data_IF_040111100276
#
_entry.id   IF_040111100276
#
_cell.length_a   1.000
_cell.length_b   1.000
_cell.length_c   1.000
_cell.angle_alpha   90.00
_cell.angle_beta   90.00
_cell.angle_gamma   90.00
#
_symmetry.space_group_name_H-M   'P 1'
#
loop_
_entity.id
_entity.type
_entity.pdbx_description
1 polymer ?
#
# COMPACT_ATOMS: atom_id res chain seq x y z
N UNK A 1 17.98 -14.57 -14.86
CA UNK A 1 18.78 -14.06 -14.04
C UNK A 1 19.32 -12.69 -14.16
N UNK A 2 19.60 -13.15 -15.63
CA UNK A 2 20.74 -11.71 -16.04
C UNK A 2 19.75 -10.69 -16.16
N UNK A 3 18.73 -10.81 -16.76
CA UNK A 3 18.13 -9.19 -17.63
C UNK A 3 17.01 -8.59 -16.16
N UNK A 4 16.96 -9.20 -14.95
CA UNK A 4 16.02 -8.34 -14.13
C UNK A 4 16.57 -7.52 -13.58
N UNK A 5 18.14 -7.39 -13.42
CA UNK A 5 19.20 -6.38 -12.67
C UNK A 5 19.41 -4.96 -13.64
N UNK A 6 18.89 -5.09 -14.84
CA UNK A 6 19.57 -4.01 -15.87
C UNK A 6 18.03 -3.04 -15.87
N UNK A 7 16.81 -2.79 -15.79
CA UNK A 7 15.66 -2.62 -15.77
C UNK A 7 16.53 -1.07 -14.36
N UNK A 8 16.60 -1.42 -13.57
CA UNK A 8 16.90 -0.39 -12.76
C UNK A 8 17.81 0.97 -13.27
N UNK A 9 19.17 0.35 -13.90
CA UNK A 9 19.97 1.47 -14.90
C UNK A 9 18.77 2.44 -15.93
N UNK A 10 17.98 1.74 -16.02
CA UNK A 10 17.44 2.77 -17.39
C UNK A 10 16.09 3.16 -17.14
N UNK A 11 14.90 2.82 -15.83
CA UNK A 11 14.24 3.38 -15.45
C UNK A 11 14.00 3.90 -13.86
N UNK A 12 13.60 5.44 -13.80
CA UNK A 12 13.64 5.78 -12.83
C UNK A 12 12.82 5.30 -12.54
N UNK A 13 11.38 5.09 -12.30
CA UNK A 13 10.34 4.85 -11.86
C UNK A 13 10.84 3.41 -10.94
N UNK A 14 11.33 2.29 -11.40
CA UNK A 14 11.85 0.81 -10.72
C UNK A 14 12.63 1.55 -9.67
N UNK A 15 13.69 2.98 -10.12
CA UNK A 15 14.66 3.03 -8.59
C UNK A 15 14.36 3.50 -7.80
N UNK A 16 12.96 4.87 -8.04
CA UNK A 16 12.48 5.29 -6.76
C UNK A 16 11.20 3.97 -5.85
N UNK A 17 10.82 3.41 -6.81
CA UNK A 17 10.37 2.36 -6.12
C UNK A 17 11.08 1.61 -5.09
N UNK A 18 12.40 1.12 -5.77
CA UNK A 18 13.42 0.07 -4.60
C UNK A 18 13.93 0.92 -3.25
N UNK A 19 13.82 2.67 -3.86
CA UNK A 19 14.16 3.21 -2.40
C UNK A 19 13.40 3.14 -1.38
N UNK A 20 11.66 2.78 -1.81
CA UNK A 20 10.77 2.66 -0.55
C UNK A 20 11.04 1.75 0.00
N UNK A 21 12.29 0.56 -0.29
CA UNK A 21 12.87 -0.07 0.70
C UNK A 21 13.09 0.64 2.35
N UNK A 22 13.82 1.28 1.82
CA UNK A 22 14.68 2.33 3.05
C UNK A 22 13.13 3.59 3.76
N UNK A 23 12.72 3.71 2.90
CA UNK A 23 11.52 5.01 3.28
C UNK A 23 10.28 4.31 3.46
N UNK A 24 9.33 3.36 3.36
CA UNK A 24 9.03 3.02 4.22
C UNK A 24 9.53 2.13 5.18
N UNK A 25 10.18 1.39 5.58
CA UNK A 25 11.10 1.06 7.00
C UNK A 25 11.30 2.48 7.78
N UNK A 26 12.07 3.60 7.29
CA UNK A 26 11.84 5.01 8.09
C UNK A 26 10.50 5.34 8.38
N UNK A 27 9.60 5.39 7.83
CA UNK A 27 8.24 5.52 8.53
C UNK A 27 7.43 4.59 9.58
N UNK A 28 7.97 3.31 9.89
CA UNK A 28 7.41 2.47 10.70
C UNK A 28 8.18 2.05 11.74
N UNK A 29 9.77 2.52 11.71
CA UNK A 29 10.03 2.43 12.84
C UNK A 29 10.52 3.98 13.18
N UNK A 30 9.77 4.62 12.75
CA UNK A 30 10.16 6.14 13.10
C UNK A 30 10.01 6.69 14.49
N UNK A 31 8.99 6.01 15.52
CA UNK A 31 9.20 6.27 16.71
C UNK A 31 9.66 5.56 17.24
N UNK A 32 10.12 4.40 17.18
CA UNK A 32 11.16 3.93 17.65
C UNK A 32 12.86 4.41 17.76
N UNK A 33 12.78 4.86 16.61
CA UNK A 33 13.87 6.01 15.90
C UNK A 33 14.23 7.04 16.41
N UNK A 34 12.88 7.76 16.78
CA UNK A 34 13.21 8.64 17.71
C UNK A 34 13.20 8.68 19.18
N UNK A 35 12.39 7.49 19.79
CA UNK A 35 12.37 7.09 21.39
C UNK A 35 14.19 6.63 21.44
N UNK A 36 14.95 6.02 20.90
CA UNK A 36 16.66 5.06 20.58
C UNK A 36 17.57 6.91 20.44
N UNK A 37 16.94 7.77 20.35
CA UNK A 37 17.54 8.75 19.77
C UNK A 37 18.10 8.47 18.17
N UNK A 38 17.80 7.76 17.51
CA UNK A 38 18.73 7.33 15.99
C UNK A 38 18.44 8.93 15.22
N UNK A 39 19.87 8.73 14.87
CA UNK A 39 19.94 10.20 14.37
C UNK A 39 19.79 9.88 12.34
N UNK A 40 19.50 8.67 12.18
CA UNK A 40 19.97 8.46 10.76
C UNK A 40 18.53 8.27 9.68
N UNK A 41 17.53 8.21 10.63
CA UNK A 41 16.12 8.36 9.88
C UNK A 41 15.87 9.47 9.24
N UNK A 42 15.03 8.99 7.69
CA UNK A 42 15.36 10.31 6.65
C UNK A 42 14.22 11.11 7.01
N UNK A 43 13.48 10.72 7.92
CA UNK A 43 12.03 11.73 8.29
C UNK A 43 13.05 12.79 9.60
N UNK A 44 13.01 12.18 10.34
CA UNK A 44 14.43 12.58 11.58
C UNK A 44 15.12 14.03 10.90
N UNK A 45 16.15 13.50 10.11
CA UNK A 45 17.02 14.18 9.42
C UNK A 45 15.78 15.48 8.32
N UNK A 46 15.36 15.19 7.59
CA UNK A 46 14.13 16.10 7.00
C UNK A 46 13.91 17.47 7.94
N UNK A 47 13.55 16.47 8.87
CA UNK A 47 12.45 16.97 9.72
C UNK A 47 13.71 18.60 10.68
N UNK A 48 14.96 18.10 10.79
CA UNK A 48 15.47 18.78 11.27
C UNK A 48 16.23 19.88 10.29
N UNK A 49 16.19 19.56 9.21
CA UNK A 49 16.81 20.12 8.28
C UNK A 49 16.29 20.95 6.95
N UNK A 50 14.91 20.90 6.69
CA UNK A 50 14.22 20.91 5.58
C UNK A 50 13.01 21.66 5.97
N UNK A 51 12.71 21.36 7.71
CA UNK A 51 11.27 21.87 8.05
C UNK A 51 10.51 20.71 7.97
N UNK A 52 8.98 21.07 8.30
CA UNK A 52 7.80 19.95 8.50
C UNK A 52 7.22 19.74 7.22
N UNK A 53 8.01 19.88 6.26
CA UNK A 53 7.24 19.67 4.82
C UNK A 53 7.29 17.82 4.28
N UNK A 54 6.93 17.22 5.43
CA UNK A 54 6.41 15.68 5.05
C UNK A 54 5.08 15.11 4.76
N UNK A 55 4.48 16.69 4.94
CA UNK A 55 2.84 16.39 4.26
C UNK A 55 3.33 15.27 2.81
N UNK A 56 2.33 14.33 2.85
CA UNK A 56 2.02 13.60 1.60
C UNK A 56 3.04 12.53 1.33
N UNK A 57 4.13 11.99 2.53
CA UNK A 57 5.28 11.75 1.85
C UNK A 57 4.75 10.14 1.90
N UNK A 58 4.00 9.19 3.13
CA UNK A 58 3.66 7.76 2.57
C UNK A 58 2.61 7.91 1.04
N UNK A 59 1.64 8.54 0.89
CA UNK A 59 1.60 8.76 -0.68
C UNK A 59 2.29 8.85 -1.50
N UNK A 60 3.33 9.88 -1.30
CA UNK A 60 4.06 9.95 -2.31
C UNK A 60 4.90 8.53 -2.31
N UNK A 61 5.34 8.21 -1.42
CA UNK A 61 6.21 6.49 -1.65
C UNK A 61 4.90 5.44 -2.09
N UNK A 62 3.89 5.54 -1.83
CA UNK A 62 2.27 4.16 -2.74
C UNK A 62 2.73 5.24 -3.92
N UNK A 63 2.73 5.81 -4.37
CA UNK A 63 2.66 6.16 -6.20
C UNK A 63 3.84 6.12 -6.68
N UNK A 64 5.29 5.98 -5.94
CA UNK A 64 6.45 5.00 -6.33
C UNK A 64 6.31 3.63 -7.27
N UNK A 65 5.44 2.99 -6.04
CA UNK A 65 5.20 1.41 -6.83
C UNK A 65 4.55 1.51 -7.56
N UNK A 66 2.76 2.49 -7.85
CA UNK A 66 2.05 2.87 -8.98
C UNK A 66 2.98 3.24 -10.02
N UNK A 67 3.96 3.94 -10.46
CA UNK A 67 4.10 4.46 -11.37
C UNK A 67 5.38 3.09 -11.75
N UNK A 68 6.34 2.59 -11.15
CA UNK A 68 6.97 1.57 -11.47
C UNK A 68 5.95 0.64 -11.87
N UNK A 69 4.87 0.15 -11.52
CA UNK A 69 4.00 -1.14 -11.95
C UNK A 69 2.93 -0.75 -12.85
N UNK A 70 2.87 0.69 -13.66
CA UNK A 70 2.29 0.73 -14.57
C UNK A 70 3.44 1.83 -15.97
N UNK A 71 4.88 1.47 -15.83
CA UNK A 71 5.61 1.66 -16.40
C UNK A 71 5.76 0.90 -17.70
N UNK A 72 5.47 1.44 -18.29
CA UNK A 72 5.99 0.75 -20.40
C UNK A 72 6.88 1.07 -21.32
N UNK A 73 7.84 1.49 -20.07
CA UNK A 73 9.39 1.78 -20.41
C UNK A 73 10.36 0.26 -21.25
N UNK A 74 11.16 1.17 -22.17
CA UNK A 74 12.32 -0.69 -22.42
C UNK A 74 12.93 -1.45 -21.72
N UNK A 75 12.63 -0.97 -20.15
CA UNK A 75 12.92 -2.07 -19.22
C UNK A 75 12.18 -3.36 -19.17
N UNK A 76 10.88 -3.55 -19.88
CA UNK A 76 9.85 -4.14 -19.96
C UNK A 76 9.43 -4.87 -18.67
N UNK A 77 8.28 -5.55 -19.00
CA UNK A 77 7.03 -5.74 -17.57
C UNK A 77 7.97 -6.69 -16.78
N UNK A 78 8.76 -7.36 -17.42
CA UNK A 78 9.57 -8.72 -16.26
C UNK A 78 10.17 -7.92 -15.20
N UNK A 79 10.70 -7.06 -15.71
CA UNK A 79 11.78 -6.31 -14.78
C UNK A 79 10.70 -5.29 -13.83
N UNK A 80 10.09 -4.49 -14.25
CA UNK A 80 8.94 -3.54 -13.56
C UNK A 80 8.15 -4.67 -12.49
N UNK A 81 7.53 -5.89 -12.78
CA UNK A 81 7.09 -6.62 -12.27
C UNK A 81 7.60 -7.73 -11.03
N UNK A 82 9.14 -7.56 -11.43
CA UNK A 82 9.98 -8.17 -10.11
C UNK A 82 10.37 -6.73 -9.44
N UNK A 83 10.56 -5.49 -9.74
CA UNK A 83 10.54 -4.42 -9.30
C UNK A 83 9.47 -4.28 -7.84
N UNK A 84 8.03 -4.34 -8.78
CA UNK A 84 6.74 -4.05 -7.88
C UNK A 84 6.87 -5.50 -6.63
N UNK A 85 7.24 -6.25 -7.32
CA UNK A 85 6.87 -7.65 -6.48
C UNK A 85 8.02 -7.81 -5.01
N UNK A 86 9.29 -7.64 -5.37
CA UNK A 86 10.09 -7.20 -4.18
C UNK A 86 9.57 -6.46 -3.46
N UNK A 87 9.29 -5.01 -3.44
CA UNK A 87 8.81 -4.11 -3.33
C UNK A 87 7.61 -3.98 -2.15
N UNK A 88 6.71 -4.62 -2.58
CA UNK A 88 4.88 -5.03 -2.40
C UNK A 88 5.76 -6.28 -1.17
N UNK A 89 6.62 -6.98 -1.55
CA UNK A 89 7.14 -8.28 -0.37
C UNK A 89 7.38 -7.67 0.79
N UNK A 90 8.19 -6.66 0.70
CA UNK A 90 8.81 -6.11 1.69
C UNK A 90 7.67 -5.28 2.68
N UNK A 91 6.91 -4.58 2.05
CA UNK A 91 5.76 -3.86 2.51
C UNK A 91 4.61 -4.37 3.49
N UNK A 92 4.72 -5.53 3.10
CA UNK A 92 4.39 -7.02 3.69
C UNK A 92 4.76 -7.27 4.61
N UNK A 93 5.90 -7.02 4.93
CA UNK A 93 6.45 -7.87 5.89
C UNK A 93 7.04 -6.38 6.99
N UNK A 94 6.91 -5.61 6.80
CA UNK A 94 7.08 -4.45 7.29
C UNK A 94 6.07 -4.11 8.49
N UNK A 95 4.36 -4.23 7.92
CA UNK A 95 3.38 -4.14 8.24
C UNK A 95 3.21 -5.38 9.06
N UNK A 96 3.29 -6.46 8.80
CA UNK A 96 2.64 -7.76 9.91
C UNK A 96 4.37 -8.40 10.82
N UNK A 97 5.47 -8.01 10.72
CA UNK A 97 6.25 -8.96 11.06
C UNK A 97 6.36 -8.40 12.48
N UNK A 98 6.43 -9.13 13.47
CA UNK A 98 6.92 -8.98 14.78
C UNK A 98 7.80 -7.72 15.45
N UNK A 99 8.53 -7.26 14.17
CA UNK A 99 9.65 -6.72 14.66
C UNK A 99 9.39 -5.15 14.55
N UNK A 100 8.79 -5.16 13.70
CA UNK A 100 7.79 -3.95 13.25
C UNK A 100 6.53 -3.55 13.39
N UNK A 101 5.90 -4.79 13.85
CA UNK A 101 4.40 -4.32 14.29
C UNK A 101 3.53 -3.38 13.92
N UNK A 102 3.29 -3.13 12.43
CA UNK A 102 2.97 -1.91 11.73
C UNK A 102 1.16 -1.84 12.05
N UNK A 103 0.70 -2.93 12.54
CA UNK A 103 -0.98 -2.82 12.54
C UNK A 103 -0.98 -2.86 13.86
N UNK A 104 -0.09 -2.83 14.66
CA UNK A 104 -0.28 -2.81 16.17
C UNK A 104 -0.01 -1.45 16.87
N UNK A 105 0.96 -0.66 15.68
CA UNK A 105 1.50 0.36 15.98
C UNK A 105 0.59 1.59 15.79
N UNK A 106 -0.36 1.37 14.57
CA UNK A 106 -1.16 2.09 14.19
C UNK A 106 -2.20 2.02 15.13
N UNK A 107 -2.60 0.53 16.06
CA UNK A 107 -3.76 0.56 16.84
C UNK A 107 -3.59 1.14 18.05
N UNK A 108 -2.23 1.25 18.69
CA UNK A 108 -1.93 2.04 19.86
C UNK A 108 -1.74 3.36 19.61
N UNK A 109 -1.64 4.17 18.73
CA UNK A 109 -1.35 5.45 18.02
C UNK A 109 -2.81 5.80 17.88
N UNK A 110 -3.88 4.87 17.29
CA UNK A 110 -5.30 5.11 17.09
C UNK A 110 -5.81 7.04 17.27
N UNK A 111 -5.44 6.93 18.54
CA UNK A 111 -6.72 8.00 18.99
C UNK A 111 -5.80 9.38 18.67
N UNK A 112 -4.92 9.29 18.46
CA UNK A 112 -4.29 10.90 17.75
C UNK A 112 -4.85 10.76 16.32
N UNK A 113 -5.10 9.78 15.50
CA UNK A 113 -5.67 10.24 14.36
C UNK A 113 -7.19 10.03 13.82
N UNK A 114 -7.84 10.31 15.38
CA UNK A 114 -9.28 9.36 14.78
C UNK A 114 -9.79 10.17 13.87
N UNK A 115 -10.43 11.42 14.80
CA UNK A 115 -10.75 12.61 13.65
C UNK A 115 -10.49 13.05 12.25
N UNK A 116 -9.39 13.19 12.31
CA UNK A 116 -8.57 13.09 10.99
C UNK A 116 -9.57 12.37 10.04
N UNK A 117 -9.06 11.27 10.47
CA UNK A 117 -9.26 9.60 9.47
C UNK A 117 -10.74 9.58 9.19
N UNK A 118 -11.96 10.45 10.39
CA UNK A 118 -13.22 10.43 10.55
C UNK A 118 -13.60 10.90 8.83
N UNK A 119 -13.18 11.98 9.62
CA UNK A 119 -13.59 13.17 8.29
C UNK A 119 -13.00 13.01 6.93
N UNK A 120 -12.26 12.59 6.93
CA UNK A 120 -11.44 12.21 5.02
C UNK A 120 -12.48 11.03 5.09
N UNK A 121 -12.77 9.73 5.84
CA UNK A 121 -13.31 8.75 5.54
C UNK A 121 -15.03 9.03 4.81
N UNK A 122 -15.40 10.36 6.16
CA UNK A 122 -16.54 10.62 5.62
C UNK A 122 -16.73 11.68 4.51
N UNK A 123 -15.58 11.92 3.22
CA UNK A 123 -15.52 12.56 2.67
C UNK A 123 -15.71 11.59 0.99
N UNK A 124 -15.43 10.72 1.43
CA UNK A 124 -14.87 9.30 0.62
C UNK A 124 -16.12 9.05 -0.06
N UNK A 125 -16.29 9.01 -1.95
CA UNK A 125 -17.18 8.33 -2.32
C UNK A 125 -17.11 7.16 -2.82
N UNK A 126 -15.90 7.01 -2.62
CA UNK A 126 -15.62 5.33 -3.60
C UNK A 126 -14.95 4.54 -2.29
N UNK A 127 -16.16 3.55 -1.60
CA UNK A 127 -15.79 2.67 -0.79
C UNK A 127 -14.27 3.02 0.15
N UNK A 128 -13.66 2.30 0.96
CA UNK A 128 -12.46 2.43 1.45
C UNK A 128 -11.10 3.75 0.72
N UNK A 129 -11.10 3.86 -0.80
CA UNK A 129 -9.51 3.99 -1.47
C UNK A 129 -9.77 5.76 -1.30
N UNK A 130 -8.89 5.74 -0.60
CA UNK A 130 -8.33 7.34 -0.85
C UNK A 130 -7.49 7.68 -2.18
N UNK A 131 -8.15 7.84 -3.02
CA UNK A 131 -7.78 8.08 -4.40
C UNK A 131 -8.01 9.62 -4.61
N UNK A 132 -8.50 10.29 -3.42
CA UNK A 132 -8.58 12.28 -3.90
C UNK A 132 -7.22 12.76 -4.45
N UNK A 133 -6.46 12.03 -4.01
CA UNK A 133 -4.92 13.08 -3.87
C UNK A 133 -3.96 11.54 -4.10
N UNK A 134 -2.91 12.28 -5.21
CA UNK A 134 -2.00 11.36 -5.49
C UNK A 134 -0.44 12.43 -5.69
N UNK A 135 0.38 11.74 -5.21
CA UNK A 135 1.67 12.40 -5.78
C UNK A 135 2.24 12.28 -7.42
N UNK A 136 2.70 13.78 -7.63
CA UNK A 136 3.03 13.77 -9.35
C UNK A 136 4.84 14.16 -9.25
N UNK A 137 5.42 13.41 -9.58
CA UNK A 137 6.97 13.46 -9.89
C UNK A 137 7.27 14.41 -10.80
N UNK A 138 8.16 15.30 -10.54
CA UNK A 138 8.72 16.89 -11.24
C UNK A 138 9.80 16.41 -11.47
N UNK A 139 10.86 15.21 -11.47
CA UNK A 139 12.10 15.12 -11.79
C UNK A 139 12.10 13.64 -12.05
N UNK A 140 13.43 12.98 -13.42
CA UNK A 140 13.40 11.87 -13.33
C UNK A 140 14.55 11.07 -12.47
N UNK A 141 15.42 12.10 -11.61
CA UNK A 141 16.16 11.46 -10.15
C UNK A 141 15.25 10.05 -9.28
N UNK A 142 15.80 9.62 -9.05
CA UNK A 142 15.34 8.36 -8.49
C UNK A 142 15.58 8.70 -7.07
N UNK A 143 14.78 9.89 -6.38
CA UNK A 143 14.67 10.59 -5.40
C UNK A 143 13.60 10.91 -4.98
N UNK A 144 13.02 10.88 -3.90
CA UNK A 144 12.02 12.06 -2.82
C UNK A 144 12.07 13.48 -2.85
N UNK A 145 13.71 13.87 -3.09
CA UNK A 145 13.87 14.75 -2.58
C UNK A 145 14.94 15.40 -3.13
N UNK A 146 15.37 16.75 -3.10
CA UNK A 146 16.74 17.62 -3.82
C UNK A 146 17.65 17.34 -2.37
N UNK A 147 18.78 18.32 -2.68
CA UNK A 147 19.98 17.78 -1.93
C UNK A 147 19.84 19.21 -0.58
N UNK A 148 18.85 19.89 -1.04
CA UNK A 148 18.29 20.75 0.36
C UNK A 148 17.10 19.65 1.21
N UNK A 149 17.10 18.48 1.02
CA UNK A 149 15.85 18.12 1.53
C UNK A 149 14.25 18.67 0.73
N UNK A 150 14.38 19.21 -0.60
CA UNK A 150 12.95 19.71 -0.94
C UNK A 150 12.08 18.84 -1.20
N UNK A 151 10.79 18.36 -0.82
CA UNK A 151 9.82 17.12 -2.09
C UNK A 151 10.19 17.53 -3.53
N UNK A 152 10.40 16.56 -4.11
CA UNK A 152 10.20 16.57 -5.86
C UNK A 152 9.10 15.77 -6.29
N UNK A 153 8.15 16.18 -5.60
CA UNK A 153 6.62 15.88 -5.91
C UNK A 153 5.94 16.91 -5.01
N UNK A 154 4.92 16.95 -5.97
CA UNK A 154 3.65 17.61 -5.64
C UNK A 154 2.27 16.48 -5.50
N UNK A 155 1.15 16.99 -4.54
CA UNK A 155 0.29 16.79 -4.02
C UNK A 155 -1.05 17.32 -5.18
N UNK A 156 -1.47 16.41 -5.84
CA UNK A 156 -2.34 16.56 -6.88
C UNK A 156 -3.37 15.99 -6.48
N UNK A 157 -4.77 17.04 -6.26
CA UNK A 157 -6.22 16.57 -6.03
C UNK A 157 -6.44 16.14 -7.80
N UNK A 158 -7.24 14.87 -7.45
CA UNK A 158 -7.84 14.39 -8.41
C UNK A 158 -9.33 14.23 -8.66
N UNK A 159 -9.76 15.00 -9.91
CA UNK A 159 -11.28 15.32 -9.80
C UNK A 159 -12.08 14.37 -9.95
N UNK A 160 -13.39 14.12 -9.43
CA UNK A 160 -14.25 12.93 -9.62
C UNK A 160 -14.29 12.60 -10.86
N UNK A 161 -14.77 13.14 -11.82
CA UNK A 161 -15.38 12.88 -13.33
C UNK A 161 -14.30 13.56 -14.08
N UNK A 162 -14.25 12.77 -15.37
CA UNK A 162 -13.53 13.25 -16.25
C UNK A 162 -14.31 14.34 -16.86
N UNK A 163 -14.11 15.00 -18.18
CA UNK A 163 -14.91 15.87 -18.85
C UNK A 163 -16.25 14.75 -19.76
N UNK A 164 -16.14 13.41 -19.67
CA UNK A 164 -16.66 12.54 -20.36
C UNK A 164 -17.61 11.84 -20.02
N UNK A 165 -18.02 12.50 -18.57
CA UNK A 165 -19.25 11.36 -17.58
C UNK A 165 -17.91 10.39 -17.03
N UNK A 166 -16.96 9.31 -17.03
CA UNK A 166 -16.32 8.71 -16.38
C UNK A 166 -15.72 9.30 -15.07
N UNK A 167 -15.84 8.14 -14.25
CA UNK A 167 -15.11 8.39 -12.71
C UNK A 167 -13.99 8.43 -12.79
N UNK A 168 -13.07 9.54 -12.49
CA UNK A 168 -11.30 9.44 -12.59
C UNK A 168 -10.71 8.22 -11.74
N UNK A 169 -11.56 8.53 -10.46
CA UNK A 169 -10.94 7.90 -9.28
C UNK A 169 -11.23 6.21 -9.56
N UNK A 170 -12.57 5.83 -10.22
CA UNK A 170 -12.79 4.18 -10.44
C UNK A 170 -11.52 4.01 -11.12
N UNK A 171 -11.29 4.65 -12.22
CA UNK A 171 -10.11 4.27 -13.02
C UNK A 171 -8.88 4.24 -12.67
N UNK A 172 -8.66 4.94 -11.67
CA UNK A 172 -7.39 5.03 -11.01
C UNK A 172 -7.30 3.98 -9.97
N UNK A 173 -8.42 3.47 -9.19
CA UNK A 173 -8.25 2.19 -8.57
C UNK A 173 -8.71 1.05 -9.20
N UNK A 174 -9.09 1.14 -10.16
CA UNK A 174 -9.00 -0.10 -11.59
C UNK A 174 -7.62 -0.67 -11.59
N UNK A 175 -6.82 0.68 -12.38
CA UNK A 175 -5.35 0.73 -12.75
C UNK A 175 -4.67 -0.31 -11.13
N UNK A 176 -4.64 0.48 -10.32
CA UNK A 176 -4.15 0.12 -8.83
C UNK A 176 -4.33 -1.53 -8.88
N UNK A 177 -5.48 -1.86 -9.08
CA UNK A 177 -5.77 -3.33 -9.01
C UNK A 177 -5.00 -4.19 -9.41
N UNK A 178 -4.95 -3.38 -11.27
CA UNK A 178 -4.22 -4.42 -12.02
C UNK A 178 -2.76 -4.56 -12.02
N UNK A 179 -2.13 -3.49 -11.98
CA UNK A 179 -1.14 -3.66 -11.52
C UNK A 179 -0.53 -4.01 -10.73
N UNK A 180 -0.83 -3.80 -9.85
CA UNK A 180 -0.48 -4.61 -8.31
C UNK A 180 -0.83 -5.73 -7.87
N UNK A 181 -2.48 -5.95 -8.48
CA UNK A 181 -3.03 -7.54 -8.01
C UNK A 181 -2.61 -8.35 -8.80
N UNK A 182 -2.57 -8.19 -10.18
CA UNK A 182 -2.54 -9.19 -11.50
C UNK A 182 -1.17 -9.05 -12.18
N UNK A 183 -0.83 -10.72 -12.40
CA UNK A 183 0.51 -10.33 -13.03
C UNK A 183 0.64 -10.18 -14.35
N UNK A 184 1.54 -9.76 -15.11
CA UNK A 184 1.72 -9.31 -16.65
C UNK A 184 0.63 -10.49 -17.27
N UNK A 185 0.73 -11.83 -17.06
CA UNK A 185 0.28 -12.85 -17.87
C UNK A 185 -0.75 -12.93 -18.48
N UNK A 186 -1.95 -12.55 -17.22
CA UNK A 186 -2.96 -12.13 -17.00
C UNK A 186 -3.79 -10.93 -17.13
N UNK A 187 -3.02 -9.39 -16.65
CA UNK A 187 -3.44 -8.55 -16.56
C UNK A 187 -4.29 -8.20 -18.07
N UNK A 188 -4.02 -8.14 -19.12
CA UNK A 188 -5.05 -8.08 -20.47
C UNK A 188 -6.48 -8.97 -20.22
N UNK A 189 -6.62 -10.18 -19.82
CA UNK A 189 -7.16 -10.82 -19.48
C UNK A 189 -8.33 -10.60 -18.32
N UNK A 190 -7.69 -9.95 -17.53
CA UNK A 190 -9.35 -9.63 -16.11
C UNK A 190 -8.79 -8.25 -16.17
N UNK A 191 -8.88 -7.22 -17.07
CA UNK A 191 -8.60 -5.75 -17.30
C UNK A 191 -10.08 -5.70 -17.14
N UNK A 192 -11.25 -5.84 -18.13
CA UNK A 192 -12.22 -5.84 -18.71
C UNK A 192 -13.03 -5.81 -17.01
N UNK A 193 -12.63 -7.47 -16.58
CA UNK A 193 -13.78 -7.92 -15.72
C UNK A 193 -13.51 -6.91 -13.83
N UNK A 194 -12.47 -6.87 -13.58
CA UNK A 194 -11.58 -5.74 -12.96
C UNK A 194 -11.99 -4.45 -13.03
N UNK A 195 -12.31 -3.44 -14.21
CA UNK A 195 -12.79 -2.16 -14.57
C UNK A 195 -14.45 -2.45 -14.64
N UNK A 196 -15.18 -3.70 -14.38
CA UNK A 196 -16.52 -3.92 -13.79
C UNK A 196 -16.79 -3.77 -12.88
N UNK A 197 -15.94 -4.67 -11.90
CA UNK A 197 -15.66 -4.91 -10.22
C UNK A 197 -15.54 -4.10 -9.37
N UNK A 198 -15.27 -2.92 -9.94
CA UNK A 198 -14.71 -1.56 -9.62
C UNK A 198 -15.98 -0.92 -9.33
N UNK A 199 -16.44 -1.12 -10.77
CA UNK A 199 -18.17 -0.02 -10.76
C UNK A 199 -18.62 -0.70 -9.90
N UNK A 200 -19.02 -1.80 -9.47
CA UNK A 200 -20.22 -2.67 -9.09
C UNK A 200 -19.97 -2.62 -7.67
N UNK A 201 -18.63 -2.74 -6.76
CA UNK A 201 -17.99 -3.05 -5.68
C UNK A 201 -17.44 -1.76 -5.19
N UNK A 202 -17.27 -1.02 -5.74
CA UNK A 202 -16.73 0.32 -5.06
C UNK A 202 -17.64 1.78 -5.14
N UNK A 203 -17.79 2.08 -6.80
CA UNK A 203 -19.01 3.01 -7.30
C UNK A 203 -19.87 2.96 -7.01
N UNK A 204 -20.62 2.19 -7.60
CA UNK A 204 -22.21 1.72 -7.14
C UNK A 204 -22.56 1.57 -5.38
N UNK A 205 -21.48 0.99 -4.78
CA UNK A 205 -21.73 0.12 -3.50
C UNK A 205 -20.15 0.93 -2.67
N UNK A 206 -20.56 2.09 -1.97
CA UNK A 206 -19.48 2.89 -1.08
C UNK A 206 -19.29 2.23 0.36
N UNK A 207 -19.85 1.56 0.49
CA UNK A 207 -19.21 0.60 1.98
C UNK A 207 -17.86 0.42 1.98
N UNK A 208 -17.58 1.32 3.65
CA UNK A 208 -16.09 1.62 3.84
C UNK A 208 -15.74 0.01 4.34
N UNK A 209 -16.84 -1.27 4.64
CA UNK A 209 -16.66 -2.14 5.56
C UNK A 209 -16.03 -3.17 4.29
N UNK A 210 -16.19 -2.93 3.11
CA UNK A 210 -16.03 -3.64 2.14
C UNK A 210 -15.69 -5.49 2.44
N UNK A 211 -16.75 -5.98 3.47
CA UNK A 211 -16.92 -7.56 3.59
C UNK A 211 -16.91 -8.38 2.23
N UNK A 212 -15.99 -9.45 2.15
CA UNK A 212 -15.37 -9.99 1.15
C UNK A 212 -14.70 -9.80 -0.06
N UNK A 213 -14.72 -8.10 -0.10
CA UNK A 213 -14.34 -7.40 -1.18
C UNK A 213 -13.06 -8.35 -1.87
N UNK A 214 -11.85 -8.00 -0.82
CA UNK A 214 -10.50 -8.62 -1.54
C UNK A 214 -10.02 -10.04 -1.87
N UNK A 215 -11.33 -10.91 -1.07
CA UNK A 215 -11.49 -12.54 -1.03
C UNK A 215 -11.94 -12.26 -2.95
N UNK A 216 -12.59 -11.37 -3.18
CA UNK A 216 -13.85 -11.91 -4.24
C UNK A 216 -12.56 -11.39 -5.77
N UNK A 217 -11.70 -10.69 -5.29
CA UNK A 217 -10.97 -10.40 -5.94
C UNK A 217 -10.08 -11.10 -6.31
N UNK A 218 -9.22 -11.68 -5.48
CA UNK A 218 -8.38 -12.89 -5.57
C UNK A 218 -8.94 -14.13 -6.33
N UNK A 219 -10.10 -14.29 -5.98
CA UNK A 219 -10.92 -15.29 -7.21
C UNK A 219 -11.36 -15.18 -8.41
N UNK A 220 -11.21 -13.51 -8.52
CA UNK A 220 -11.58 -12.80 -10.01
C UNK A 220 -10.15 -13.38 -10.55
N UNK A 221 -8.86 -12.55 -9.91
CA UNK A 221 -7.63 -12.87 -10.38
C UNK A 221 -7.26 -14.24 -10.77
N UNK A 222 -7.36 -14.92 -9.83
CA UNK A 222 -7.25 -16.66 -9.93
C UNK A 222 -8.16 -17.35 -11.16
N UNK A 223 -9.23 -16.69 -11.92
CA UNK A 223 -9.89 -17.24 -12.37
C UNK A 223 -9.65 -19.28 -12.45
N UNK A 224 -10.88 -19.85 -13.26
CA UNK A 224 -10.36 -21.14 -13.21
C UNK A 224 -9.15 -21.91 -13.23
N UNK A 225 -8.00 -21.31 -12.82
CA UNK A 225 -6.65 -22.04 -13.06
C UNK A 225 -6.37 -22.68 -11.65
N UNK A 226 -6.88 -22.40 -10.60
CA UNK A 226 -6.08 -22.71 -9.79
C UNK A 226 -7.12 -23.48 -8.87
N UNK A 227 -6.65 -24.59 -7.91
CA UNK A 227 -7.38 -25.87 -6.90
C UNK A 227 -8.46 -24.61 -6.56
N UNK A 228 -9.83 -24.83 -6.14
CA UNK A 228 -10.81 -24.22 -5.58
C UNK A 228 -10.14 -24.05 -3.78
N UNK A 229 -9.55 -25.17 -3.13
CA UNK A 229 -9.37 -24.82 -1.45
C UNK A 229 -8.21 -23.39 -1.51
N UNK A 230 -7.41 -23.72 -2.31
CA UNK A 230 -5.55 -22.79 -2.44
C UNK A 230 -6.53 -21.58 -2.45
N UNK A 231 -6.92 -21.02 -3.36
CA UNK A 231 -7.59 -19.92 -3.86
C UNK A 231 -8.76 -19.23 -2.75
N UNK A 232 -9.82 -20.51 -2.06
CA UNK A 232 -10.15 -20.06 -0.76
C UNK A 232 -9.58 -19.80 0.23
N UNK A 233 -8.30 -20.49 0.32
CA UNK A 233 -7.27 -19.79 1.84
C UNK A 233 -6.65 -18.70 1.60
N UNK A 234 -6.13 -18.37 0.11
CA UNK A 234 -5.83 -17.17 -0.28
C UNK A 234 -6.87 -15.83 0.15
N UNK A 235 -7.91 -15.62 -0.27
CA UNK A 235 -9.12 -15.13 0.20
C UNK A 235 -9.05 -14.90 1.04
N UNK A 236 -9.70 -15.66 1.98
CA UNK A 236 -10.04 -16.00 3.83
C UNK A 236 -8.46 -15.21 4.34
N UNK A 237 -7.49 -15.53 4.21
CA UNK A 237 -6.01 -14.97 4.44
C UNK A 237 -5.79 -13.09 4.41
N UNK A 238 -6.77 -12.82 3.05
CA UNK A 238 -6.07 -11.98 3.12
C UNK A 238 -7.58 -10.85 3.72
N UNK A 239 -8.87 -11.10 3.42
CA UNK A 239 -10.08 -10.70 4.10
C UNK A 239 -9.99 -11.07 5.84
N UNK A 240 -8.81 -11.65 6.57
CA UNK A 240 -8.65 -11.85 7.87
C UNK A 240 -7.99 -10.50 7.96
N UNK A 241 -6.98 -10.11 7.23
CA UNK A 241 -5.56 -9.35 7.22
C UNK A 241 -6.38 -8.19 7.32
N UNK A 242 -7.67 -7.85 6.16
CA UNK A 242 -8.09 -6.35 6.51
C UNK A 242 -9.07 -6.35 7.38
N UNK A 243 -9.82 -7.20 8.06
CA UNK A 243 -10.64 -6.91 9.16
C UNK A 243 -9.49 -6.95 10.43
N UNK A 244 -8.70 -7.45 10.36
CA UNK A 244 -7.38 -7.10 11.26
C UNK A 244 -7.04 -5.54 11.37
N UNK A 245 -7.19 -4.71 9.95
CA UNK A 245 -6.48 -3.36 9.88
C UNK A 245 -8.05 -2.62 10.16
N UNK A 246 -9.28 -3.01 9.77
CA UNK A 246 -9.92 -2.22 9.88
C UNK A 246 -10.51 -2.24 12.05
N UNK A 247 -10.12 -3.44 12.79
CA UNK A 247 -10.06 -3.52 14.24
C UNK A 247 -9.25 -2.41 14.74
N UNK A 248 -8.32 -2.65 14.28
CA UNK A 248 -6.91 -1.49 14.47
C UNK A 248 -7.33 -0.14 14.26
N UNK A 249 -8.31 0.28 13.80
CA UNK A 249 -8.77 1.91 13.65
C UNK A 249 -9.75 1.63 13.83
N UNK A 250 -10.59 0.96 14.78
CA UNK A 250 -12.09 1.16 15.62
C UNK A 250 -11.51 1.52 16.66
N UNK A 251 -11.99 2.85 17.14
CA UNK A 251 -12.46 2.90 18.51
C UNK A 251 -13.41 1.72 19.48
N UNK A 252 -13.83 1.05 18.67
CA UNK A 252 -14.12 -0.09 19.80
C UNK A 252 -13.02 -0.64 20.41
N UNK A 253 -13.75 -1.15 21.76
CA UNK A 253 -12.61 -1.67 22.68
C UNK A 253 -11.94 -3.50 22.04
N UNK A 254 -11.51 -3.03 21.31
CA UNK A 254 -10.70 -4.15 20.23
C UNK A 254 -9.39 -3.84 21.57
N UNK A 255 -8.71 -5.05 21.94
CA UNK A 255 -7.30 -5.09 22.60
C UNK A 255 -6.26 -5.16 21.85
N UNK A 256 -5.65 -4.57 22.18
CA UNK A 256 -4.00 -4.33 21.18
C UNK A 256 -3.47 -5.38 21.31
N UNK A 257 -3.61 -6.01 22.53
CA UNK A 257 -2.90 -7.58 22.44
C UNK A 257 -3.71 -8.26 21.28
N UNK A 258 -4.81 -8.27 21.67
CA UNK A 258 -5.51 -8.89 20.05
C UNK A 258 -5.34 -9.08 19.23
N UNK A 259 -5.06 -7.96 19.17
CA UNK A 259 -4.74 -6.64 17.38
C UNK A 259 -3.10 -7.30 17.15
N UNK A 260 -1.96 -7.55 18.57
CA UNK A 260 -0.69 -7.51 18.35
C UNK A 260 -0.77 -9.58 17.65
N UNK A 261 -1.62 -10.04 18.62
CA UNK A 261 -1.42 -12.08 18.32
C UNK A 261 -2.47 -12.19 16.88
N UNK A 262 -3.54 -11.60 16.28
CA UNK A 262 -3.74 -12.00 14.97
C UNK A 262 -3.07 -10.99 14.09
N UNK A 263 -2.08 -10.36 14.29
CA UNK A 263 -1.17 -9.76 13.10
C UNK A 263 -0.10 -10.83 12.87
N UNK A 264 0.57 -11.39 14.26
CA UNK A 264 1.44 -12.20 14.21
C UNK A 264 1.38 -13.93 13.56
N UNK A 265 -0.20 -14.33 13.67
CA UNK A 265 -0.98 -15.15 13.10
C UNK A 265 -0.78 -15.12 11.62
N UNK A 266 -1.01 -13.50 11.27
CA UNK A 266 -1.94 -13.65 9.81
C UNK A 266 -0.53 -13.59 9.33
N UNK A 267 0.64 -13.13 9.36
CA UNK A 267 2.18 -13.24 8.87
C UNK A 267 2.70 -14.51 8.74
N UNK A 268 2.44 -15.68 10.25
CA UNK A 268 2.70 -16.61 9.53
C UNK A 268 1.87 -17.69 9.08
N UNK A 269 0.56 -17.50 8.99
CA UNK A 269 -0.29 -18.10 7.51
C UNK A 269 -0.08 -17.63 6.20
N UNK A 270 0.68 -15.97 5.89
CA UNK A 270 0.94 -15.63 4.99
C UNK A 270 2.18 -16.40 4.47
N UNK A 271 3.34 -16.62 5.00
CA UNK A 271 4.51 -17.11 4.41
C UNK A 271 4.04 -18.60 4.18
N UNK A 272 3.18 -19.18 4.84
CA UNK A 272 2.69 -20.45 4.62
C UNK A 272 2.13 -20.48 3.08
N UNK A 273 1.34 -20.08 3.28
CA UNK A 273 1.01 -20.08 1.87
C UNK A 273 1.64 -19.90 0.81
N UNK A 274 2.04 -18.48 0.62
CA UNK A 274 3.27 -18.09 0.17
C UNK A 274 3.83 -19.19 -0.45
N UNK A 275 4.33 -20.27 0.70
CA UNK A 275 5.36 -21.62 0.11
C UNK A 275 4.72 -22.31 -0.51
N UNK A 276 3.58 -22.71 0.08
CA UNK A 276 2.26 -23.93 -1.03
C UNK A 276 2.30 -23.00 -2.38
N UNK A 277 1.54 -21.71 -2.46
CA UNK A 277 1.34 -21.03 -4.25
C UNK A 277 2.61 -21.05 -4.69
N UNK A 278 4.01 -21.32 -4.43
CA UNK A 278 5.37 -21.03 -5.20
C UNK A 278 5.49 -23.08 -5.62
N UNK A 279 4.74 -24.41 -4.67
CA UNK A 279 4.80 -25.38 -5.09
C UNK A 279 3.92 -25.81 -6.53
N UNK A 280 2.78 -24.77 -6.29
CA UNK A 280 1.95 -25.11 -7.87
C UNK A 280 2.19 -24.15 -8.97
N UNK A 281 2.13 -24.95 -9.99
CA UNK A 281 1.85 -24.23 -12.12
C UNK A 281 1.73 -23.40 -12.05
N UNK A 282 2.31 -22.41 -11.93
CA UNK A 282 1.83 -20.52 -12.31
C UNK A 282 1.39 -19.83 -10.77
N UNK A 283 2.15 -20.35 -9.35
CA UNK A 283 1.40 -20.12 -8.44
C UNK A 283 1.60 -18.73 -8.06
N UNK A 284 3.27 -17.84 -9.24
CA UNK A 284 3.11 -16.86 -8.80
C UNK A 284 2.35 -15.67 -8.82
N UNK A 285 1.17 -16.06 -9.96
CA UNK A 285 -0.37 -15.35 -9.89
C UNK A 285 -1.11 -15.17 -8.92
N UNK A 286 -1.32 -16.52 -7.96
CA UNK A 286 -2.05 -15.78 -6.88
C UNK A 286 -1.36 -15.57 -5.75
N UNK A 287 0.54 -15.46 -5.76
CA UNK A 287 1.09 -14.92 -4.59
C UNK A 287 0.98 -13.09 -4.88
N UNK A 288 1.14 -12.88 -6.49
CA UNK A 288 0.95 -11.72 -6.55
C UNK A 288 -0.28 -10.78 -6.28
N UNK A 289 -1.56 -12.08 -6.41
CA UNK A 289 -3.03 -11.41 -5.98
C UNK A 289 -3.00 -11.26 -4.71
N UNK A 290 -2.45 -11.86 -3.53
CA UNK A 290 -2.57 -11.72 -2.51
C UNK A 290 -1.87 -10.79 -1.67
N UNK A 291 -0.07 -10.84 -2.61
CA UNK A 291 0.80 -9.50 -1.87
C UNK A 291 0.18 -8.08 -2.16
N UNK A 292 -0.36 -8.05 -3.69
CA UNK A 292 -0.75 -6.61 -4.51
C UNK A 292 -2.02 -6.35 -3.89
N UNK A 293 -2.38 -6.85 -3.12
CA UNK A 293 -4.22 -6.44 -2.38
C UNK A 293 -3.90 -6.51 -0.85
N UNK A 294 -2.89 -6.68 -0.14
CA UNK A 294 -2.20 -6.02 1.18
C UNK A 294 -2.02 -4.98 0.92
N UNK A 295 -0.54 -4.78 -0.06
CA UNK A 295 -0.22 -3.84 0.28
C UNK A 295 -1.42 -2.80 -0.52
N UNK A 296 -2.15 -2.88 -1.33
CA UNK A 296 -3.30 -1.60 -1.38
C UNK A 296 -3.88 -0.90 -0.29
N UNK A 297 -3.92 -2.06 0.30
CA UNK A 297 -5.07 -2.29 1.70
C UNK A 297 -3.75 -1.09 2.90
N UNK A 298 -2.84 -0.91 2.30
CA UNK A 298 -1.78 -1.05 3.65
C UNK A 298 -1.47 0.88 3.57
N UNK A 299 -1.50 1.40 1.91
CA UNK A 299 -0.95 2.14 1.10
C UNK A 299 -2.00 3.24 0.26
N UNK A 300 -3.30 2.63 -0.45
CA UNK A 300 -4.26 3.13 -0.99
C UNK A 300 -5.51 2.89 -0.09
N UNK A 301 -5.71 2.86 1.13
CA UNK A 301 -7.26 3.03 1.82
C UNK A 301 -7.10 3.39 3.16
N UNK A 302 -8.07 4.11 3.42
CA UNK A 302 -8.38 4.70 4.77
C UNK A 302 -8.24 3.97 6.33
N UNK A 303 -7.57 3.06 6.16
CA UNK A 303 -6.84 2.28 6.68
C UNK A 303 -5.51 1.99 6.56
N UNK A 304 -4.62 3.18 5.34
CA UNK A 304 -3.34 3.36 5.34
C UNK A 304 -2.05 3.10 6.49
N UNK A 305 -1.46 1.73 6.70
CA UNK A 305 -0.65 1.66 7.50
C UNK A 305 0.17 2.78 7.51
N UNK A 306 0.73 3.01 6.79
CA UNK A 306 1.92 3.78 6.57
C UNK A 306 2.10 5.18 7.01
N UNK A 307 0.15 5.62 6.18
CA UNK A 307 -0.11 7.24 6.55
C UNK A 307 -0.31 7.52 7.48
N UNK A 308 -1.16 6.13 8.37
CA UNK A 308 -1.64 6.77 9.34
C UNK A 308 -0.60 6.72 11.24
N UNK A 309 0.46 5.55 10.92
CA UNK A 309 1.55 5.91 11.77
C UNK A 309 2.52 6.89 11.78
N UNK A 310 2.55 7.74 10.13
CA UNK A 310 3.41 8.89 10.43
C UNK A 310 2.88 9.79 10.55
N UNK A 311 1.37 10.13 10.11
CA UNK A 311 0.43 11.48 10.71
C UNK A 311 0.53 11.28 12.34
N UNK A 312 0.24 10.07 13.18
CA UNK A 312 -0.14 9.76 14.68
C UNK A 312 1.24 10.32 15.13
N UNK A 313 2.73 9.67 15.00
CA UNK A 313 3.71 10.15 15.14
C UNK A 313 3.67 12.02 14.87
N UNK A 314 3.56 12.20 13.76
CA UNK A 314 4.09 14.19 14.26
C UNK A 314 2.98 14.34 14.63
N UNK A 315 1.39 14.25 15.02
CA UNK A 315 0.71 15.05 15.46
C UNK A 315 0.86 14.78 17.21
N UNK A 316 1.49 13.79 17.53
CA UNK A 316 2.06 13.22 18.98
C UNK A 316 3.29 14.40 19.44
N UNK A 317 4.17 14.43 17.92
CA UNK A 317 5.10 15.12 18.77
C UNK A 317 4.78 16.69 18.72
N UNK A 318 4.20 17.09 17.80
CA UNK A 318 3.49 18.76 17.55
C UNK A 318 3.16 18.74 18.97
N UNK A 319 2.50 18.28 19.59
CA UNK A 319 1.95 17.93 21.20
C UNK A 319 2.81 18.17 22.14
N UNK A 320 3.74 17.38 22.28
CA UNK A 320 4.82 17.34 23.69
C UNK A 320 5.84 18.24 23.27
N UNK A 321 6.65 18.67 22.08
CA UNK A 321 7.26 19.78 21.88
C UNK A 321 7.38 21.07 21.43
N UNK A 322 5.62 21.20 21.03
CA UNK A 322 5.03 22.73 20.93
C UNK A 322 6.17 23.69 20.08
N UNK A 323 6.01 22.59 18.86
CA UNK A 323 6.30 23.39 17.38
C UNK A 323 5.01 23.48 16.70
#
# INVERSE_FOLDING_TARGET
MSHEWEGERTCSAMRRALDLFVMSNDIIDLNSDIDHGETTNSIVLAARYGGLNVIGYAEACATCIDDCASCVCSAGDVAHDWTSDMVQGILVFFMLKHRYMGVTQMAEMRHFTVQKYKNLTDSYNHAAFTSGRMATFHSNVASLHDDDWKPLYDLVNIPNYSGFGECQHCQIIGTWLLNRCAHRDRRDLVEKEVREFVKERIHLNSALEMKGFWGDLIVLLAGDKFGYEIVAKCSQVVNCIWELLRDAVDNGMVDVEDIRQRGINGYIELIELGRKTRAISEGHILGRAMVGSLTLMADRTDVSVFQRILDAVLEHWEKVVGI
#
